data_IF_746949590655
#
_entry.id   IF_746949590655
#
_cell.length_a   1.000
_cell.length_b   1.000
_cell.length_c   1.000
_cell.angle_alpha   90.00
_cell.angle_beta   90.00
_cell.angle_gamma   90.00
#
_symmetry.space_group_name_H-M   'P 1'
#
loop_
_entity.id
_entity.type
_entity.pdbx_description
1 polymer ?
#
# COMPACT_ATOMS: atom_id res chain seq x y z
N UNK A 1 40.32 5.69 -24.62
CA UNK A 1 39.73 6.97 -25.15
C UNK A 1 38.61 6.33 -25.74
N UNK A 2 37.12 6.82 -25.32
CA UNK A 2 36.03 5.95 -26.01
C UNK A 2 35.03 6.89 -24.59
N UNK A 3 34.74 8.19 -25.69
CA UNK A 3 33.79 8.81 -24.82
C UNK A 3 32.16 8.23 -25.45
N UNK A 4 31.16 7.71 -24.31
CA UNK A 4 29.83 7.76 -24.67
C UNK A 4 28.66 8.99 -24.22
N UNK A 5 28.01 8.91 -25.32
CA UNK A 5 27.02 10.34 -24.79
C UNK A 5 26.25 10.61 -23.94
N UNK A 6 26.03 11.52 -23.92
CA UNK A 6 24.89 11.78 -22.48
C UNK A 6 23.26 11.85 -23.90
N UNK A 7 22.71 11.33 -22.91
CA UNK A 7 20.98 11.58 -23.53
C UNK A 7 20.56 12.42 -22.41
N UNK A 8 19.86 13.41 -22.46
CA UNK A 8 19.04 14.24 -22.12
C UNK A 8 17.91 14.64 -22.53
N UNK A 9 16.63 13.91 -21.43
CA UNK A 9 15.16 13.95 -22.14
C UNK A 9 14.44 15.13 -21.25
N UNK A 10 14.12 16.26 -21.85
CA UNK A 10 13.24 17.25 -21.92
C UNK A 10 12.15 16.71 -21.98
N UNK A 11 11.22 16.63 -21.19
CA UNK A 11 9.46 16.89 -20.96
C UNK A 11 9.10 18.01 -20.72
N UNK A 12 8.73 18.93 -21.84
CA UNK A 12 8.30 19.88 -21.63
C UNK A 12 6.63 20.14 -21.79
N UNK A 13 6.00 20.13 -19.99
CA UNK A 13 4.51 20.66 -19.60
C UNK A 13 4.23 21.45 -20.40
N UNK A 14 3.01 22.10 -20.61
CA UNK A 14 1.75 23.11 -21.12
C UNK A 14 1.04 22.97 -20.43
N UNK A 15 1.46 24.37 -19.03
CA UNK A 15 0.06 24.52 -18.38
C UNK A 15 -0.43 25.51 -19.60
N UNK A 16 -1.75 25.69 -19.51
CA UNK A 16 -2.75 25.84 -20.18
C UNK A 16 -3.58 27.11 -18.92
N UNK A 17 -3.67 28.40 -19.17
CA UNK A 17 -5.02 29.55 -18.54
C UNK A 17 -5.86 28.78 -18.46
N UNK A 18 -6.73 28.58 -16.90
CA UNK A 18 -8.03 28.94 -16.95
C UNK A 18 -8.19 29.95 -15.66
N UNK A 19 -8.90 31.26 -16.19
CA UNK A 19 -9.24 32.25 -15.39
C UNK A 19 -10.87 31.49 -14.84
N UNK A 20 -11.30 31.75 -13.17
CA UNK A 20 -12.54 31.62 -13.18
C UNK A 20 -12.80 32.64 -12.19
N UNK A 21 -13.75 33.58 -11.88
CA UNK A 21 -13.80 34.68 -11.01
C UNK A 21 -14.62 34.07 -10.16
N UNK A 22 -14.74 35.01 -9.10
CA UNK A 22 -15.58 35.02 -7.71
C UNK A 22 -17.12 35.02 -8.25
N UNK A 23 -18.12 34.84 -7.51
CA UNK A 23 -18.92 35.48 -6.88
C UNK A 23 -20.01 34.93 -5.90
N UNK A 24 -19.96 35.69 -4.44
CA UNK A 24 -20.92 35.03 -3.44
C UNK A 24 -22.06 35.93 -3.60
N UNK A 25 -23.44 35.04 -3.23
CA UNK A 25 -24.29 35.54 -2.99
C UNK A 25 -25.19 35.05 -2.02
N UNK A 26 -25.19 35.71 -0.70
CA UNK A 26 -25.87 34.86 0.26
C UNK A 26 -27.56 35.78 0.25
N UNK A 27 -28.79 34.97 0.45
CA UNK A 27 -30.11 35.71 0.50
C UNK A 27 -30.71 35.32 1.80
N UNK A 28 -31.04 36.02 2.63
CA UNK A 28 -31.63 35.66 3.97
C UNK A 28 -33.58 35.54 3.57
N UNK A 29 -34.24 34.42 4.17
CA UNK A 29 -35.37 34.32 3.90
C UNK A 29 -35.95 33.63 5.11
N UNK A 30 -36.04 34.38 6.30
CA UNK A 30 -37.19 33.98 6.85
C UNK A 30 -38.00 32.77 6.95
N UNK A 31 -38.72 32.08 8.46
CA UNK A 31 -39.94 31.64 8.80
C UNK A 31 -40.20 29.93 8.69
N UNK A 32 -40.17 30.16 10.49
CA UNK A 32 -41.47 29.24 11.29
C UNK A 32 -41.72 27.69 10.21
N UNK A 33 -41.49 26.25 11.63
CA UNK A 33 -42.63 26.13 12.29
C UNK A 33 -42.29 24.80 12.68
N UNK A 34 -42.10 24.67 14.12
CA UNK A 34 -41.42 23.29 15.35
C UNK A 34 -43.07 22.65 14.85
N UNK A 35 -42.43 21.10 14.29
CA UNK A 35 -43.13 19.85 14.69
C UNK A 35 -42.32 18.87 15.45
N UNK A 36 -42.69 18.36 16.15
CA UNK A 36 -42.15 17.51 17.18
C UNK A 36 -42.68 16.11 16.94
N UNK A 37 -42.34 15.14 16.11
CA UNK A 37 -42.48 13.39 15.70
C UNK A 37 -41.28 13.05 15.43
N UNK A 38 -40.60 12.64 16.42
CA UNK A 38 -40.35 10.97 17.34
C UNK A 38 -40.19 10.31 16.47
N UNK A 39 -39.07 9.09 16.86
CA UNK A 39 -39.05 7.94 16.04
C UNK A 39 -38.54 7.45 14.91
N UNK A 40 -37.46 7.58 14.98
CA UNK A 40 -36.78 6.26 13.80
C UNK A 40 -35.55 6.36 13.87
N UNK A 41 -34.24 5.69 14.76
CA UNK A 41 -32.93 5.30 14.05
C UNK A 41 -33.38 4.46 13.51
N UNK A 42 -32.65 5.04 12.06
CA UNK A 42 -32.31 4.00 10.94
C UNK A 42 -30.95 4.19 11.25
N UNK A 43 -30.52 3.34 11.37
CA UNK A 43 -28.96 2.92 10.94
C UNK A 43 -28.94 2.12 9.75
N UNK A 44 -29.12 3.45 8.81
CA UNK A 44 -28.65 3.07 7.36
C UNK A 44 -27.41 3.33 7.54
N UNK A 45 -26.21 1.95 7.77
CA UNK A 45 -25.90 1.50 6.54
C UNK A 45 -25.15 2.12 5.88
N UNK A 46 -23.52 2.19 6.49
CA UNK A 46 -22.67 3.15 6.03
C UNK A 46 -22.64 2.37 4.94
N UNK A 47 -22.43 3.16 3.73
CA UNK A 47 -21.54 2.57 2.26
C UNK A 47 -20.64 1.93 2.65
N UNK A 48 -20.26 1.03 2.79
CA UNK A 48 -19.66 -0.08 2.46
C UNK A 48 -19.07 0.31 1.20
N UNK A 49 -17.45 0.89 0.89
CA UNK A 49 -17.65 1.43 -0.24
C UNK A 49 -16.92 -0.02 -0.78
N UNK A 50 -17.69 -0.27 -1.71
CA UNK A 50 -17.51 -1.63 -2.68
C UNK A 50 -16.61 -1.45 -3.47
N UNK A 51 -15.57 -1.24 -2.64
CA UNK A 51 -14.09 -1.25 -3.80
C UNK A 51 -14.57 -2.49 -4.65
N UNK A 52 -14.38 -1.40 -5.75
CA UNK A 52 -14.63 -2.29 -7.44
C UNK A 52 -13.51 -3.04 -7.53
N UNK A 53 -13.08 -4.30 -6.90
CA UNK A 53 -12.48 -4.84 -7.35
C UNK A 53 -12.54 -6.00 -8.61
N UNK A 54 -12.26 -4.47 -9.74
CA UNK A 54 -11.86 -5.52 -11.03
C UNK A 54 -11.53 -6.97 -11.33
N UNK A 55 -12.08 -7.51 -11.99
CA UNK A 55 -11.57 -9.13 -12.36
C UNK A 55 -10.40 -9.34 -11.45
N UNK A 56 -10.34 -10.11 -10.65
CA UNK A 56 -9.39 -10.51 -9.83
C UNK A 56 -7.80 -10.82 -10.24
N UNK A 57 -7.22 -10.11 -9.87
CA UNK A 57 -5.50 -10.49 -10.51
C UNK A 57 -5.06 -12.36 -10.63
N UNK A 58 -4.63 -12.40 -11.52
CA UNK A 58 -4.02 -14.24 -11.30
C UNK A 58 -2.82 -14.37 -10.41
N UNK A 59 -2.87 -15.62 -9.75
CA UNK A 59 -1.58 -15.91 -8.87
C UNK A 59 -0.47 -15.75 -9.90
N UNK A 60 -0.22 -15.95 -11.19
CA UNK A 60 0.87 -15.39 -11.82
C UNK A 60 1.41 -13.77 -11.56
N UNK A 61 0.24 -12.91 -11.50
CA UNK A 61 0.38 -11.55 -11.63
C UNK A 61 0.62 -11.04 -10.17
N UNK A 62 -0.35 -11.62 -8.97
CA UNK A 62 0.35 -11.64 -7.49
C UNK A 62 1.59 -11.59 -7.56
N UNK A 63 2.06 -13.13 -7.80
CA UNK A 63 3.57 -13.04 -7.75
C UNK A 63 4.95 -12.04 -8.73
N UNK A 64 4.69 -11.69 -9.62
CA UNK A 64 4.98 -10.94 -10.09
C UNK A 64 5.59 -9.87 -9.76
N UNK A 65 4.25 -9.31 -8.99
CA UNK A 65 4.15 -8.07 -8.28
C UNK A 65 5.10 -8.35 -6.97
N UNK A 66 5.22 -9.00 -6.08
CA UNK A 66 5.72 -9.83 -5.19
C UNK A 66 7.29 -9.79 -5.66
N UNK A 67 7.71 -10.17 -7.07
CA UNK A 67 8.99 -10.40 -7.03
C UNK A 67 9.68 -8.81 -6.92
N UNK A 68 8.11 -8.31 -8.32
CA UNK A 68 9.01 -6.78 -8.15
C UNK A 68 9.20 -6.06 -6.84
N UNK A 69 8.49 -5.87 -6.22
CA UNK A 69 8.70 -5.33 -4.90
C UNK A 69 9.79 -5.44 -4.21
N UNK A 70 10.01 -7.41 -4.18
CA UNK A 70 11.20 -7.91 -3.42
C UNK A 70 12.64 -7.40 -4.01
N UNK A 71 12.39 -7.09 -5.24
CA UNK A 71 14.09 -6.39 -5.93
C UNK A 71 13.53 -5.07 -5.44
N UNK A 72 12.92 -3.87 -5.68
CA UNK A 72 12.83 -2.76 -5.15
C UNK A 72 13.26 -3.03 -3.70
N UNK A 73 13.20 -3.21 -2.84
CA UNK A 73 12.86 -3.17 -1.64
C UNK A 73 14.84 -3.49 -1.07
N UNK A 74 15.37 -4.57 -1.66
CA UNK A 74 16.60 -5.32 -1.93
C UNK A 74 17.55 -4.11 -2.74
N UNK A 75 17.47 -3.49 -3.48
CA UNK A 75 18.14 -2.15 -4.09
C UNK A 75 17.95 -1.17 -2.86
N UNK A 76 17.23 -0.54 -2.48
CA UNK A 76 17.21 -0.07 -1.11
C UNK A 76 17.88 -0.30 0.27
N UNK A 77 17.37 -1.52 0.43
CA UNK A 77 18.05 -2.17 1.99
C UNK A 77 18.93 -2.82 1.70
N UNK A 78 19.24 -3.55 0.72
CA UNK A 78 20.54 -4.51 0.42
C UNK A 78 19.83 -6.23 0.60
N UNK A 79 20.54 -7.05 -0.06
CA UNK A 79 19.83 -8.48 -0.53
C UNK A 79 19.38 -9.03 1.04
N UNK A 80 19.92 -8.72 2.42
CA UNK A 80 19.51 -8.99 3.77
C UNK A 80 18.56 -9.09 4.32
N UNK A 81 17.86 -8.30 3.77
CA UNK A 81 16.56 -7.73 4.02
C UNK A 81 15.42 -9.08 4.06
N UNK A 82 15.78 -10.14 3.32
CA UNK A 82 15.11 -11.27 3.54
C UNK A 82 14.91 -12.25 4.46
N UNK A 83 13.61 -12.46 4.69
CA UNK A 83 13.52 -13.42 5.82
C UNK A 83 13.34 -14.76 5.21
N UNK A 84 14.43 -15.74 5.55
CA UNK A 84 14.79 -16.60 4.61
C UNK A 84 14.08 -18.15 5.26
N UNK A 85 12.87 -17.85 6.35
CA UNK A 85 12.47 -19.30 6.86
C UNK A 85 11.12 -19.29 5.64
N UNK A 86 10.33 -18.84 4.96
CA UNK A 86 9.71 -18.95 3.89
C UNK A 86 9.88 -18.69 2.40
N UNK A 87 10.70 -17.56 2.32
CA UNK A 87 10.38 -16.87 0.84
C UNK A 87 11.74 -16.66 0.58
N UNK A 88 12.92 -17.50 -0.29
CA UNK A 88 13.88 -17.64 -0.75
C UNK A 88 13.82 -17.20 -2.52
N UNK A 89 14.37 -16.37 -3.10
CA UNK A 89 14.56 -15.88 -4.32
C UNK A 89 14.12 -17.54 -5.54
N UNK A 90 15.19 -18.81 -4.88
CA UNK A 90 14.71 -19.86 -5.35
C UNK A 90 13.40 -20.63 -4.96
N UNK A 91 12.77 -20.10 -3.58
CA UNK A 91 11.39 -20.56 -3.04
C UNK A 91 10.55 -19.51 -3.58
N UNK A 92 10.41 -18.40 -4.69
CA UNK A 92 9.89 -17.95 -5.32
C UNK A 92 9.72 -18.55 -6.88
N UNK A 93 10.56 -18.64 -7.38
CA UNK A 93 10.88 -19.94 -8.12
C UNK A 93 9.76 -21.16 -8.46
N UNK A 94 10.52 -21.40 -7.10
CA UNK A 94 10.05 -22.99 -6.44
C UNK A 94 8.41 -23.12 -5.85
N UNK A 95 7.72 -21.22 -5.76
CA UNK A 95 6.53 -21.82 -4.96
C UNK A 95 6.39 -22.51 -4.02
N UNK A 96 6.80 -21.92 -3.07
CA UNK A 96 6.30 -22.04 -0.90
C UNK A 96 5.75 -21.10 -0.99
N UNK A 97 5.16 -19.86 -1.43
CA UNK A 97 4.23 -19.07 -1.20
C UNK A 97 2.91 -19.36 -1.33
N UNK A 98 2.05 -19.58 -0.37
CA UNK A 98 0.55 -19.72 -0.81
C UNK A 98 -0.45 -18.15 -0.35
N UNK A 99 -1.47 -18.56 -1.11
CA UNK A 99 -2.29 -16.62 -1.01
C UNK A 99 -2.92 -17.49 0.50
N UNK A 100 -3.13 -16.28 1.06
CA UNK A 100 -3.98 -15.79 2.40
C UNK A 100 -5.16 -15.63 2.02
N UNK A 101 -5.94 -16.38 2.79
CA UNK A 101 -7.53 -15.76 2.65
C UNK A 101 -7.92 -14.19 3.16
N UNK A 102 -8.46 -13.69 1.81
CA UNK A 102 -8.96 -12.27 2.57
C UNK A 102 -10.08 -12.51 3.76
N UNK A 103 -9.63 -11.47 5.04
CA UNK A 103 -10.77 -10.95 6.00
C UNK A 103 -11.76 -9.93 5.89
N UNK A 104 -11.51 -9.33 4.34
CA UNK A 104 -11.91 -8.13 4.08
C UNK A 104 -13.25 -8.66 3.00
N UNK A 105 -12.62 -9.34 2.20
CA UNK A 105 -13.54 -9.79 1.11
C UNK A 105 -13.64 -11.40 1.05
N UNK A 106 -14.57 -12.17 1.47
CA UNK A 106 -15.06 -13.59 1.52
C UNK A 106 -14.58 -13.99 0.00
N UNK A 107 -14.03 -15.56 -0.15
CA UNK A 107 -13.66 -15.80 -1.47
C UNK A 107 -12.51 -14.97 -2.36
N UNK A 108 -12.24 -14.31 -1.78
CA UNK A 108 -10.92 -13.47 -1.83
C UNK A 108 -9.34 -14.00 -1.45
N UNK A 109 -8.46 -14.06 -2.35
CA UNK A 109 -7.03 -14.26 -1.90
C UNK A 109 -5.68 -12.95 -2.22
N UNK A 110 -4.86 -13.05 -1.38
CA UNK A 110 -3.74 -12.41 -1.67
C UNK A 110 -2.36 -12.92 -1.18
N UNK A 111 -1.12 -12.30 -1.48
CA UNK A 111 -0.29 -12.64 -0.73
C UNK A 111 0.54 -11.64 0.20
N UNK A 112 1.14 -12.01 0.84
CA UNK A 112 1.86 -10.91 1.76
C UNK A 112 3.10 -11.45 1.98
N UNK A 113 4.24 -10.66 1.98
CA UNK A 113 5.46 -10.82 2.36
C UNK A 113 6.08 -9.87 3.44
N UNK A 114 6.64 -10.92 4.27
CA UNK A 114 7.76 -9.57 5.72
C UNK A 114 9.05 -9.58 5.02
N UNK A 115 9.64 -8.69 5.67
CA UNK A 115 10.91 -8.32 5.38
C UNK A 115 11.37 -8.21 7.12
N UNK A 116 12.80 -8.92 6.50
CA UNK A 116 13.68 -8.75 7.78
C UNK A 116 14.36 -7.30 8.42
N UNK A 117 14.24 -6.63 8.94
CA UNK A 117 14.50 -5.11 9.84
C UNK A 117 15.66 -5.37 10.96
N UNK A 118 16.09 -6.43 11.13
CA UNK A 118 17.00 -7.06 12.53
C UNK A 118 17.99 -6.03 12.73
N UNK A 119 18.69 -5.70 11.30
CA UNK A 119 19.89 -4.91 11.01
C UNK A 119 20.19 -4.10 10.59
N UNK A 120 18.38 -3.37 10.81
CA UNK A 120 18.37 -1.96 10.24
C UNK A 120 18.13 -0.69 11.55
N UNK A 121 18.60 0.07 11.53
CA UNK A 121 18.37 1.26 11.73
C UNK A 121 17.69 2.05 11.78
N UNK A 122 16.44 2.20 13.03
CA UNK A 122 15.22 3.56 12.94
C UNK A 122 15.84 5.05 12.71
N UNK A 123 15.98 5.44 11.57
CA UNK A 123 16.79 6.51 11.58
C UNK A 123 16.41 7.66 10.11
N UNK A 124 16.75 8.35 9.91
CA UNK A 124 16.25 9.71 9.13
C UNK A 124 16.39 9.13 7.41
N UNK A 125 17.29 8.41 7.05
CA UNK A 125 18.08 7.46 5.55
C UNK A 125 16.71 6.32 5.85
N UNK A 126 16.37 5.71 6.84
CA UNK A 126 15.59 4.38 6.81
C UNK A 126 13.49 5.17 6.21
N UNK A 127 13.52 6.17 7.08
CA UNK A 127 12.58 7.13 6.55
C UNK A 127 12.95 7.46 4.93
N UNK A 128 13.66 7.79 4.29
CA UNK A 128 13.70 8.50 3.43
C UNK A 128 13.57 6.77 2.37
N UNK A 129 14.74 6.28 2.20
CA UNK A 129 14.44 4.91 1.72
C UNK A 129 13.00 4.15 1.65
N UNK A 130 12.57 4.27 2.48
CA UNK A 130 11.07 3.85 2.39
C UNK A 130 9.86 4.71 2.14
N UNK A 131 10.31 5.85 2.15
CA UNK A 131 9.56 6.45 1.43
C UNK A 131 9.65 6.48 -0.32
N UNK A 132 10.72 6.53 -1.09
CA UNK A 132 11.60 6.09 -2.16
C UNK A 132 10.91 4.93 -2.68
N UNK A 133 10.94 3.79 -2.12
CA UNK A 133 10.05 2.42 -2.21
C UNK A 133 9.06 2.50 -2.25
N UNK A 134 7.95 3.54 -1.40
CA UNK A 134 6.59 3.44 -2.03
C UNK A 134 6.46 3.93 -3.23
N UNK A 135 7.03 5.37 -3.07
CA UNK A 135 6.73 6.02 -4.58
C UNK A 135 6.97 4.89 -5.70
N UNK A 136 8.05 3.85 -5.54
CA UNK A 136 8.86 3.30 -7.01
C UNK A 136 7.82 2.25 -7.35
N UNK A 137 7.11 1.64 -6.23
CA UNK A 137 6.17 0.96 -6.70
C UNK A 137 5.12 1.11 -6.35
N UNK A 138 4.99 2.42 -6.70
CA UNK A 138 3.91 3.09 -7.56
C UNK A 138 2.30 3.28 -6.19
N UNK A 139 2.45 3.67 -4.97
CA UNK A 139 2.07 3.38 -4.17
C UNK A 139 2.38 4.93 -3.50
N UNK A 140 0.82 5.10 -2.50
CA UNK A 140 0.22 6.60 -2.88
C UNK A 140 0.31 6.59 -0.43
N UNK A 141 1.26 7.16 -0.29
CA UNK A 141 1.08 7.17 1.56
C UNK A 141 0.30 7.44 2.06
N UNK A 142 -0.30 6.90 3.14
CA UNK A 142 -2.13 7.03 3.77
C UNK A 142 -1.69 8.39 4.38
N UNK A 143 -2.77 8.83 4.19
CA UNK A 143 -2.67 10.19 4.94
C UNK A 143 -1.71 11.12 4.99
N UNK A 144 -1.56 12.13 5.92
CA UNK A 144 -0.88 12.93 6.37
C UNK A 144 0.60 12.67 7.22
N UNK A 145 1.28 11.00 6.21
CA UNK A 145 2.24 10.78 6.52
C UNK A 145 3.39 11.67 7.06
N UNK A 146 3.80 11.26 8.73
CA UNK A 146 5.39 11.76 8.82
C UNK A 146 6.68 11.47 7.56
N UNK A 147 6.98 12.79 6.91
CA UNK A 147 8.17 12.66 6.17
C UNK A 147 9.51 12.99 6.46
N UNK A 148 9.76 12.83 8.16
CA UNK A 148 10.93 12.78 8.86
C UNK A 148 10.75 11.61 10.09
N UNK A 149 12.14 11.68 10.25
CA UNK A 149 11.93 10.58 11.03
C UNK A 149 11.91 11.20 12.72
N UNK A 150 11.24 10.99 13.51
CA UNK A 150 11.31 11.51 14.90
C UNK A 150 11.06 10.73 16.39
N UNK A 151 12.48 10.22 16.95
CA UNK A 151 12.66 9.31 17.77
C UNK A 151 11.86 9.46 18.91
N UNK A 152 11.49 11.03 19.52
CA UNK A 152 10.17 11.31 20.65
C UNK A 152 9.38 10.87 20.34
N UNK A 153 8.38 10.45 18.79
CA UNK A 153 7.17 9.79 18.76
C UNK A 153 6.89 8.37 19.70
N UNK A 154 5.69 8.18 19.29
CA UNK A 154 4.78 6.87 19.72
C UNK A 154 5.29 6.12 18.62
N UNK A 155 5.00 6.42 17.50
CA UNK A 155 5.91 5.97 16.10
C UNK A 155 6.69 6.74 15.43
N UNK A 156 8.25 6.32 15.77
CA UNK A 156 9.27 6.99 15.35
C UNK A 156 9.59 6.83 13.60
N UNK A 157 9.47 6.10 13.20
CA UNK A 157 9.08 5.22 12.02
C UNK A 157 7.63 4.93 11.67
N UNK A 158 6.87 5.43 10.22
CA UNK A 158 5.55 4.95 10.09
C UNK A 158 5.40 5.57 8.53
N UNK A 159 5.55 4.67 8.11
CA UNK A 159 5.70 4.84 6.31
C UNK A 159 4.61 3.50 6.09
N UNK A 160 3.64 4.08 5.09
CA UNK A 160 2.24 3.20 4.73
C UNK A 160 1.64 3.87 3.36
N UNK A 161 1.22 2.63 3.09
CA UNK A 161 0.71 2.91 1.55
C UNK A 161 -0.52 2.30 1.05
N UNK A 162 -1.29 2.58 -0.14
CA UNK A 162 -2.23 1.80 -0.79
C UNK A 162 -3.08 1.10 -0.01
N UNK A 163 -3.90 1.41 1.13
CA UNK A 163 -4.84 1.05 1.62
C UNK A 163 -5.98 0.84 1.57
N UNK A 164 -6.62 2.15 0.77
CA UNK A 164 -7.79 2.81 0.23
C UNK A 164 -8.00 2.47 -1.48
N UNK A 165 -7.15 2.69 -2.09
CA UNK A 165 -7.14 2.90 -3.49
C UNK A 165 -6.82 1.54 -4.47
N UNK A 166 -5.81 1.01 -3.87
CA UNK A 166 -5.14 -0.40 -4.47
C UNK A 166 -5.51 -1.43 -3.64
N UNK A 167 -6.12 -1.66 -2.68
CA UNK A 167 -6.21 -2.78 -1.88
C UNK A 167 -4.83 -3.53 -1.50
N UNK A 168 -3.85 -2.54 -1.95
CA UNK A 168 -2.37 -3.47 -1.61
C UNK A 168 -2.06 -2.68 -0.68
N UNK A 169 -1.01 -3.26 1.00
CA UNK A 169 -0.63 -2.63 1.68
C UNK A 169 1.18 -2.88 1.67
N UNK A 170 1.53 -1.24 1.40
CA UNK A 170 2.99 -1.29 2.13
C UNK A 170 3.01 -1.13 3.50
N UNK A 171 4.23 -1.33 4.18
CA UNK A 171 4.33 -0.52 5.95
C UNK A 171 5.49 -1.09 5.98
N UNK A 172 6.42 0.15 6.54
CA UNK A 172 7.59 -0.05 7.47
C UNK A 172 7.28 0.85 8.66
N UNK A 173 7.67 0.04 9.77
CA UNK A 173 7.32 0.46 11.01
C UNK A 173 7.94 0.33 12.34
N UNK A 174 8.17 1.41 12.85
CA UNK A 174 8.54 1.04 14.54
C UNK A 174 7.51 1.94 15.16
N UNK A 175 6.80 0.52 16.08
CA UNK A 175 5.97 1.13 16.97
C UNK A 175 6.21 1.87 18.17
N UNK A 176 7.46 1.75 18.82
CA UNK A 176 7.88 2.72 19.65
C UNK A 176 8.98 2.74 19.51
N UNK A 177 9.93 3.99 20.09
CA UNK A 177 11.82 3.86 19.76
C UNK A 177 12.13 2.36 20.23
N UNK A 178 11.85 1.15 21.46
CA UNK A 178 12.81 -0.04 21.67
C UNK A 178 12.04 -0.85 20.83
N UNK A 179 11.10 -1.10 20.47
CA UNK A 179 10.80 -1.84 19.34
C UNK A 179 12.05 -2.07 17.73
N UNK A 180 11.35 -4.01 17.25
CA UNK A 180 11.89 -3.81 16.29
C UNK A 180 10.87 -3.41 15.05
N UNK A 181 11.94 -2.78 13.73
CA UNK A 181 11.12 -2.54 12.58
C UNK A 181 10.10 -3.69 11.89
N UNK A 182 9.17 -2.94 11.71
CA UNK A 182 8.01 -4.18 10.82
C UNK A 182 8.05 -3.97 9.33
N UNK A 183 8.09 -4.50 8.70
CA UNK A 183 7.77 -3.72 7.76
C UNK A 183 7.01 -5.12 6.69
N UNK A 184 6.72 -5.04 5.76
CA UNK A 184 5.49 -5.50 5.25
C UNK A 184 4.85 -5.42 3.90
N UNK A 185 4.82 -6.08 3.00
CA UNK A 185 4.06 -6.02 1.40
C UNK A 185 2.91 -6.99 1.37
N UNK A 186 1.62 -6.68 1.28
CA UNK A 186 0.50 -7.15 1.02
C UNK A 186 -0.14 -6.52 -0.52
N UNK A 187 0.07 -7.70 -1.14
CA UNK A 187 -1.03 -7.21 -2.82
C UNK A 187 -2.70 -7.53 -2.70
N UNK A 188 -2.83 -7.29 -3.79
CA UNK A 188 -4.46 -7.09 -3.91
C UNK A 188 -5.25 -8.12 -3.57
N UNK A 189 -6.53 -7.97 -2.98
CA UNK A 189 -7.40 -9.20 -3.10
C UNK A 189 -7.89 -9.65 -4.18
N UNK A 190 -7.79 -10.69 -4.43
CA UNK A 190 -8.58 -11.54 -5.98
C UNK A 190 -9.26 -12.64 -5.78
N UNK A 191 -10.30 -12.24 -6.01
CA UNK A 191 -11.42 -13.81 -6.53
C UNK A 191 -10.91 -14.96 -7.84
N UNK A 192 -9.76 -14.32 -8.21
CA UNK A 192 -9.52 -15.09 -9.49
C UNK A 192 -9.26 -16.65 -8.94
N UNK A 193 -9.96 -17.60 -9.46
CA UNK A 193 -10.29 -19.25 -10.00
C UNK A 193 -8.45 -19.42 -9.34
N UNK A 194 -7.40 -19.23 -10.17
CA UNK A 194 -6.15 -19.29 -9.86
C UNK A 194 -5.56 -19.23 -8.18
N UNK A 195 -6.00 -18.11 -7.92
CA UNK A 195 -5.30 -18.12 -6.39
C UNK A 195 -6.02 -18.63 -5.44
N UNK A 196 -7.96 -19.30 -5.59
CA UNK A 196 -8.29 -20.35 -4.63
C UNK A 196 -7.46 -21.63 -4.87
N UNK A 197 -7.20 -21.88 -6.45
CA UNK A 197 -6.28 -23.64 -6.64
C UNK A 197 -5.20 -23.37 -6.13
N UNK A 198 -4.48 -22.58 -5.90
CA UNK A 198 -3.43 -22.06 -4.98
C UNK A 198 -3.08 -22.57 -3.37
N UNK A 199 -4.54 -21.77 -2.96
CA UNK A 199 -4.28 -22.17 -1.79
C UNK A 199 -4.67 -23.27 -1.24
N UNK A 200 -5.71 -24.02 -1.77
CA UNK A 200 -6.14 -25.34 -1.63
C UNK A 200 -4.63 -26.29 -1.94
N UNK A 201 -4.04 -26.38 -2.59
CA UNK A 201 -2.92 -26.94 -3.01
C UNK A 201 -1.68 -27.01 -2.18
N UNK A 202 -1.70 -26.09 -1.31
CA UNK A 202 -0.46 -26.39 0.07
C UNK A 202 -1.43 -27.03 1.01
N UNK A 203 -2.56 -27.56 1.01
CA UNK A 203 -3.13 -28.52 2.21
C UNK A 203 -3.33 -29.31 1.93
N UNK A 204 -3.05 -30.42 0.82
CA UNK A 204 -3.01 -31.40 0.26
C UNK A 204 -2.03 -32.15 0.38
N UNK A 205 -0.50 -31.63 0.87
CA UNK A 205 0.31 -32.39 1.43
C UNK A 205 1.24 -32.23 2.77
#
# INVERSE_FOLDING_TARGET
MARAATLVLTVGLLAACSDAGSESVTDEGSGGETQQQSDQAQQEGGDEAVVDWDEGLTQEEQLAEIEFVVSVMQEHFGEDIMRAENWTLEGFAGLKGYPYPSHRASGHYYYEVDFDFSGVEANQETQEKALAVLEEIGLTPNGEQPTTYDPDRRTPLDVTGGADDSGRIFRIEQSNPDAEIAASFSTRHSDHPSMHEAHEANWED
#
